data_IF_506920261810
#
_entry.id   IF_506920261810
#
_cell.length_a   1.000
_cell.length_b   1.000
_cell.length_c   1.000
_cell.angle_alpha   90.00
_cell.angle_beta   90.00
_cell.angle_gamma   90.00
#
_symmetry.space_group_name_H-M   'P 1'
#
loop_
_entity.id
_entity.type
_entity.pdbx_description
1 polymer ?
#
# COMPACT_ATOMS: atom_id res chain seq x y z
N UNK A 1 3.31 11.22 14.58
CA UNK A 1 2.38 10.81 14.00
C UNK A 1 0.92 10.77 13.80
N UNK A 2 0.72 10.73 15.05
CA UNK A 2 -0.87 10.41 15.75
C UNK A 2 -1.62 11.83 15.98
N UNK A 3 -0.97 12.86 15.39
CA UNK A 3 -1.44 14.19 15.55
C UNK A 3 -1.87 14.82 13.67
N UNK A 4 -0.97 13.76 13.14
CA UNK A 4 -1.55 14.09 11.46
C UNK A 4 -2.57 13.59 11.12
N UNK A 5 -3.55 14.63 10.42
CA UNK A 5 -4.94 14.34 9.75
C UNK A 5 -4.74 13.92 8.27
N UNK A 6 -3.96 13.70 7.43
CA UNK A 6 -3.42 13.15 6.51
C UNK A 6 -1.67 13.02 5.91
N UNK A 7 -1.39 12.25 5.56
CA UNK A 7 0.00 12.40 4.79
C UNK A 7 -0.22 12.52 3.15
N UNK A 8 0.40 13.16 2.64
CA UNK A 8 0.82 13.38 1.07
C UNK A 8 1.97 12.77 0.83
N UNK A 9 1.87 11.64 0.22
CA UNK A 9 3.26 11.15 -0.73
C UNK A 9 3.20 12.01 -1.84
N UNK A 10 4.76 12.11 -2.02
CA UNK A 10 5.29 12.68 -2.91
C UNK A 10 5.65 11.61 -4.24
N UNK A 11 5.64 12.40 -5.59
CA UNK A 11 5.04 11.58 -6.78
C UNK A 11 6.33 10.55 -7.10
N UNK A 12 7.55 11.18 -7.43
CA UNK A 12 8.65 11.00 -7.72
C UNK A 12 9.54 9.82 -7.24
N UNK A 13 9.52 9.78 -5.54
CA UNK A 13 9.60 8.56 -4.60
C UNK A 13 8.13 8.34 -3.94
N UNK A 14 7.95 7.89 -3.72
CA UNK A 14 6.58 7.38 -3.07
C UNK A 14 7.08 7.37 -1.54
N UNK A 15 6.28 7.74 -0.66
CA UNK A 15 6.53 7.36 0.81
C UNK A 15 6.09 5.40 0.62
N UNK A 16 7.54 5.47 0.94
CA UNK A 16 8.27 3.54 1.40
C UNK A 16 7.82 3.50 2.95
N UNK A 17 8.67 3.49 4.07
CA UNK A 17 8.28 3.58 5.04
C UNK A 17 7.76 4.03 6.15
N UNK A 18 8.02 5.40 5.69
CA UNK A 18 7.00 6.88 5.47
C UNK A 18 5.82 6.58 5.37
N UNK A 19 5.89 5.72 4.19
CA UNK A 19 3.89 5.40 4.19
C UNK A 19 3.35 4.18 5.15
N UNK A 20 4.43 3.50 5.32
CA UNK A 20 3.93 2.41 6.11
C UNK A 20 3.70 2.87 7.69
N UNK A 21 4.09 3.07 8.65
CA UNK A 21 4.18 3.92 9.61
C UNK A 21 3.47 4.98 9.69
N UNK A 22 2.66 5.44 9.03
CA UNK A 22 1.62 7.29 8.82
C UNK A 22 0.29 5.48 9.12
N UNK A 23 0.30 4.57 8.05
CA UNK A 23 -0.99 3.82 8.21
C UNK A 23 -1.29 3.12 9.07
N UNK A 24 0.03 2.30 10.08
CA UNK A 24 0.26 1.62 10.97
C UNK A 24 -0.12 2.27 12.32
N UNK A 25 0.48 4.00 12.44
CA UNK A 25 -0.65 4.84 13.34
C UNK A 25 -2.16 5.51 13.31
N UNK A 26 -2.52 4.69 12.14
CA UNK A 26 -4.16 5.05 11.62
C UNK A 26 -4.38 6.63 11.06
N UNK A 27 -2.87 6.99 10.07
CA UNK A 27 -3.07 8.08 9.57
C UNK A 27 -3.40 8.05 8.41
N UNK A 28 -4.24 8.47 7.37
CA UNK A 28 -4.33 8.26 6.26
C UNK A 28 -3.44 8.78 5.16
N UNK A 29 -3.07 7.37 4.01
CA UNK A 29 -2.26 8.36 2.87
C UNK A 29 -2.69 8.77 1.52
N UNK A 30 -2.40 9.69 0.82
CA UNK A 30 -3.00 10.19 -0.68
C UNK A 30 -1.52 9.83 -1.26
N UNK A 31 -1.66 9.33 -2.40
CA UNK A 31 -0.74 9.10 -3.58
C UNK A 31 -1.37 9.24 -4.75
N UNK A 32 -0.58 9.72 -5.91
CA UNK A 32 -0.11 9.32 -6.91
C UNK A 32 1.37 8.64 -7.54
N UNK A 33 0.69 7.41 -7.78
CA UNK A 33 1.98 6.17 -8.28
C UNK A 33 2.02 7.00 -9.75
N UNK A 34 3.65 6.47 -10.10
CA UNK A 34 4.35 7.37 -10.36
C UNK A 34 4.88 5.38 -11.77
N UNK A 35 5.79 5.70 -12.67
CA UNK A 35 6.10 4.73 -13.54
C UNK A 35 7.11 4.05 -13.02
N UNK A 36 7.86 4.05 -11.77
CA UNK A 36 9.42 3.58 -11.41
C UNK A 36 8.83 2.64 -10.09
N UNK A 37 9.47 1.65 -9.72
CA UNK A 37 9.39 1.06 -8.30
C UNK A 37 8.99 2.33 -7.28
N UNK A 38 9.97 2.84 -7.15
CA UNK A 38 9.82 3.80 -5.71
C UNK A 38 8.74 4.89 -6.02
N UNK A 39 8.37 4.81 -7.17
CA UNK A 39 7.26 5.88 -7.21
C UNK A 39 5.57 4.80 -7.27
N UNK A 40 5.47 3.98 -6.62
CA UNK A 40 4.36 3.21 -6.97
C UNK A 40 4.29 2.10 -5.54
N UNK A 41 5.34 2.04 -4.82
CA UNK A 41 5.40 2.06 -3.41
C UNK A 41 3.90 2.03 -2.52
N UNK A 42 3.53 3.50 -2.41
CA UNK A 42 2.42 4.33 -1.65
C UNK A 42 1.30 3.31 -2.49
N UNK A 43 1.04 3.53 -3.60
CA UNK A 43 -0.14 2.63 -4.23
C UNK A 43 -0.13 1.61 -3.40
N UNK A 44 0.93 0.50 -3.43
CA UNK A 44 0.63 -1.00 -2.91
C UNK A 44 0.51 -1.36 -2.03
N UNK A 45 1.03 -0.31 -0.93
CA UNK A 45 0.54 -0.01 0.35
C UNK A 45 -0.93 -0.04 0.70
N UNK A 46 -1.51 1.48 0.11
CA UNK A 46 -2.74 1.41 -0.19
C UNK A 46 -3.71 0.61 -0.64
N UNK A 47 -3.21 -0.21 -1.16
CA UNK A 47 -4.20 -1.53 -1.72
C UNK A 47 -4.28 -2.48 -0.45
N UNK A 48 -2.95 -2.68 -0.23
CA UNK A 48 -2.78 -4.02 0.90
C UNK A 48 -3.97 -3.00 2.47
N UNK A 49 -4.12 -2.30 2.86
CA UNK A 49 -4.37 -1.27 3.78
C UNK A 49 -6.13 -1.67 3.56
N UNK A 50 -6.21 -2.19 2.32
CA UNK A 50 -7.82 -1.59 1.98
C UNK A 50 -8.28 -0.44 2.20
N UNK A 51 -7.72 0.33 1.56
CA UNK A 51 -8.02 1.90 0.79
C UNK A 51 -7.41 2.43 -0.54
N UNK A 52 -7.85 1.68 -1.86
CA UNK A 52 -7.37 1.57 -3.00
C UNK A 52 -8.05 3.38 -3.19
N UNK A 53 -9.11 3.37 -2.39
CA UNK A 53 -9.42 5.11 -3.35
C UNK A 53 -8.61 6.39 -2.94
N UNK A 54 -7.24 6.06 -2.22
CA UNK A 54 -6.22 6.94 -2.03
C UNK A 54 -5.35 6.97 -2.82
N UNK A 55 -5.38 6.08 -3.89
CA UNK A 55 -4.58 6.07 -5.27
C UNK A 55 -5.64 6.95 -5.92
N UNK A 56 -4.76 7.66 -6.79
CA UNK A 56 -5.25 8.72 -7.88
C UNK A 56 -4.58 8.26 -8.82
N UNK A 57 -5.18 9.38 -9.87
CA UNK A 57 -4.70 8.83 -11.50
C UNK A 57 -4.12 10.05 -12.22
N UNK A 58 -4.24 10.92 -11.79
CA UNK A 58 -3.56 12.40 -12.25
C UNK A 58 -3.56 13.00 -11.11
N UNK A 59 -2.67 14.08 -11.43
CA UNK A 59 -2.19 15.22 -10.81
C UNK A 59 -3.43 16.07 -10.30
N UNK A 60 -4.33 16.54 -11.14
CA UNK A 60 -5.70 17.33 -10.81
C UNK A 60 -6.26 16.37 -9.84
N UNK A 61 -6.31 15.07 -10.05
CA UNK A 61 -7.15 13.91 -8.87
C UNK A 61 -6.92 14.25 -7.74
N UNK A 62 -4.93 14.22 -7.61
CA UNK A 62 -4.82 14.15 -6.55
C UNK A 62 -5.01 15.27 -5.75
N UNK A 63 -4.49 16.65 -6.16
CA UNK A 63 -5.04 18.02 -5.51
C UNK A 63 -6.61 18.18 -5.55
N UNK A 64 -7.76 17.48 -5.89
CA UNK A 64 -8.79 17.55 -5.97
C UNK A 64 -9.02 16.66 -4.37
N UNK A 65 -8.68 15.39 -4.50
CA UNK A 65 -9.37 15.12 -2.85
C UNK A 65 -8.44 15.24 -1.72
N UNK A 66 -7.08 15.54 -1.88
CA UNK A 66 -6.01 16.61 -1.14
C UNK A 66 -7.21 17.33 -0.70
N UNK A 67 -7.52 18.53 -1.43
CA UNK A 67 -8.17 19.74 -0.63
C UNK A 67 -9.94 19.44 -0.46
N UNK A 68 -10.27 17.74 -0.64
CA UNK A 68 -11.87 17.82 -0.29
C UNK A 68 -11.41 16.99 1.01
N UNK A 69 -10.51 15.98 1.21
CA UNK A 69 -10.07 15.65 2.87
C UNK A 69 -9.46 16.66 3.37
N UNK A 70 -8.88 17.81 3.60
CA UNK A 70 -8.58 18.96 4.13
C UNK A 70 -9.68 19.87 4.81
N UNK A 71 -10.95 19.62 3.83
CA UNK A 71 -11.88 20.58 4.32
C UNK A 71 -13.30 19.58 4.82
N UNK A 72 -12.99 18.21 4.88
CA UNK A 72 -14.11 17.55 5.43
C UNK A 72 -13.42 16.78 6.25
N UNK A 73 -13.54 16.71 7.82
CA UNK A 73 -12.73 16.23 9.19
C UNK A 73 -13.52 14.35 9.09
N UNK A 74 -14.71 14.26 8.76
CA UNK A 74 -15.55 13.27 9.10
C UNK A 74 -15.17 12.86 7.91
N UNK A 75 -14.54 12.66 6.76
CA UNK A 75 -13.90 11.72 5.92
C UNK A 75 -12.50 10.88 6.43
N UNK A 76 -11.84 12.15 6.91
CA UNK A 76 -10.68 11.71 7.57
C UNK A 76 -10.85 11.24 8.55
N UNK A 77 -12.05 11.00 9.62
CA UNK A 77 -12.47 10.12 10.48
C UNK A 77 -12.80 9.28 10.13
N UNK A 78 -13.39 9.18 9.03
CA UNK A 78 -14.09 7.79 8.61
C UNK A 78 -12.53 6.57 8.30
N UNK A 79 -11.92 7.51 7.28
CA UNK A 79 -10.71 6.41 7.29
C UNK A 79 -10.14 6.10 8.28
N UNK A 80 -9.85 6.93 9.06
CA UNK A 80 -8.42 6.47 10.59
C UNK A 80 -9.21 5.56 11.29
N UNK A 81 -11.24 5.48 11.32
CA UNK A 81 -12.10 4.47 11.39
C UNK A 81 -11.59 3.05 10.32
N UNK A 82 -11.70 3.05 9.33
CA UNK A 82 -11.22 1.62 8.79
C UNK A 82 -9.81 1.47 9.01
N UNK A 83 -8.67 1.97 9.04
CA UNK A 83 -7.39 1.75 9.60
C UNK A 83 -7.46 1.06 10.88
N UNK A 84 -7.81 1.74 11.80
CA UNK A 84 -7.96 1.05 12.81
C UNK A 84 -9.06 -0.48 12.85
N UNK A 85 -9.44 -0.57 12.40
CA UNK A 85 -10.62 -1.70 11.79
C UNK A 85 -9.63 -2.98 11.20
N UNK A 86 -8.97 -2.29 10.07
CA UNK A 86 -8.50 -3.02 9.52
C UNK A 86 -7.31 -3.54 10.00
N UNK A 87 -6.47 -3.04 10.75
CA UNK A 87 -5.09 -3.64 11.50
C UNK A 87 -5.21 -4.95 11.90
N UNK A 88 -6.48 -6.10 12.24
CA UNK A 88 -6.36 -7.32 12.20
C UNK A 88 -7.14 -8.34 11.08
N UNK A 89 -7.61 -7.78 9.60
CA UNK A 89 -7.67 -8.10 9.07
C UNK A 89 -7.15 -7.71 7.33
N UNK A 90 -6.67 -5.82 7.49
CA UNK A 90 -5.98 -6.40 6.19
C UNK A 90 -5.00 -7.00 6.20
N UNK A 91 -4.06 -7.40 4.56
CA UNK A 91 -3.02 -8.06 4.67
C UNK A 91 -1.72 -7.40 4.64
N UNK A 92 -1.71 -5.84 4.40
CA UNK A 92 -0.80 -4.89 5.13
C UNK A 92 0.01 -5.66 6.33
N UNK A 93 -1.22 -5.85 7.14
CA UNK A 93 -0.57 -6.31 8.91
C UNK A 93 -0.72 -7.63 9.20
N UNK A 94 -0.70 -8.48 8.06
CA UNK A 94 -0.69 -9.49 8.30
C UNK A 94 0.65 -10.52 7.71
N UNK A 95 1.40 -10.46 8.95
CA UNK A 95 2.95 -10.45 8.88
C UNK A 95 3.47 -12.30 8.08
N UNK A 96 2.02 -12.92 8.62
CA UNK A 96 2.31 -14.79 8.79
C UNK A 96 1.65 -15.05 7.06
N UNK A 97 0.70 -14.21 6.48
CA UNK A 97 0.59 -14.08 5.02
C UNK A 97 1.33 -13.33 4.21
N UNK A 98 1.89 -12.75 4.74
CA UNK A 98 3.11 -12.36 3.38
C UNK A 98 4.35 -13.10 3.44
N UNK A 99 4.83 -13.88 5.07
CA UNK A 99 5.79 -14.73 5.22
C UNK A 99 5.43 -16.22 4.15
N UNK A 100 4.82 -16.75 4.18
CA UNK A 100 3.65 -17.71 3.32
C UNK A 100 3.97 -17.42 2.37
N UNK A 101 3.43 -16.23 1.69
CA UNK A 101 3.24 -15.54 -0.04
C UNK A 101 5.07 -15.24 -0.23
N UNK A 102 5.95 -14.92 0.49
CA UNK A 102 7.48 -14.56 -0.26
C UNK A 102 8.18 -16.02 -0.17
N UNK A 103 7.71 -16.95 0.85
CA UNK A 103 8.22 -18.35 0.84
C UNK A 103 7.43 -18.91 -0.63
N UNK A 104 6.71 -18.87 -0.68
CA UNK A 104 5.81 -19.90 -2.16
C UNK A 104 6.52 -18.99 -3.62
N UNK A 105 6.91 -17.53 -3.29
CA UNK A 105 7.66 -16.85 -4.57
C UNK A 105 9.40 -17.61 -4.37
N UNK A 106 10.16 -17.25 -3.49
CA UNK A 106 11.44 -18.11 -3.07
C UNK A 106 11.54 -19.98 -4.17
N UNK A 107 10.46 -20.42 -3.41
CA UNK A 107 10.35 -22.19 -4.20
C UNK A 107 9.85 -21.95 -5.64
N UNK A 108 9.20 -21.08 -6.36
CA UNK A 108 8.60 -20.68 -7.54
C UNK A 108 10.51 -20.26 -8.25
N UNK A 109 11.27 -19.34 -7.39
CA UNK A 109 12.53 -19.15 -8.13
C UNK A 109 13.15 -19.96 -8.12
N UNK A 110 13.14 -20.92 -7.27
CA UNK A 110 14.15 -21.85 -6.99
C UNK A 110 14.03 -22.87 -7.88
N UNK A 111 12.81 -23.02 -8.41
CA UNK A 111 12.05 -24.23 -8.92
C UNK A 111 12.46 -24.08 -10.75
N UNK A 112 12.12 -22.67 -11.23
CA UNK A 112 12.91 -22.56 -12.07
C UNK A 112 14.31 -22.47 -12.12
N UNK A 113 14.78 -22.06 -11.78
CA UNK A 113 16.87 -22.00 -11.47
C UNK A 113 16.89 -23.66 -12.04
N UNK A 114 16.60 -24.55 -11.20
CA UNK A 114 17.06 -26.16 -11.10
C UNK A 114 17.00 -26.49 -12.36
N UNK A 115 15.27 -26.13 -13.38
CA UNK A 115 14.85 -26.47 -14.57
C UNK A 115 15.91 -25.71 -15.19
N UNK A 116 16.67 -24.67 -15.18
CA UNK A 116 17.50 -24.17 -16.33
C UNK A 116 16.65 -22.88 -16.98
N UNK A 117 15.72 -22.67 -16.60
CA UNK A 117 14.76 -21.89 -17.07
C UNK A 117 15.89 -20.56 -16.70
N UNK A 118 15.53 -19.33 -17.57
CA UNK A 118 15.78 -17.90 -17.55
C UNK A 118 15.09 -16.97 -16.59
N UNK A 119 15.43 -16.10 -15.55
CA UNK A 119 14.20 -15.35 -15.32
C UNK A 119 12.94 -14.77 -15.53
N UNK A 120 12.14 -15.00 -14.88
CA UNK A 120 10.85 -14.07 -15.65
C UNK A 120 9.83 -13.87 -14.54
N UNK A 121 8.85 -13.10 -14.86
CA UNK A 121 7.84 -11.85 -14.25
C UNK A 121 6.86 -12.99 -14.31
N UNK A 122 6.46 -13.38 -12.45
CA UNK A 122 5.55 -13.99 -11.94
C UNK A 122 4.45 -13.57 -11.36
N UNK A 123 3.42 -13.59 -11.28
CA UNK A 123 2.85 -13.57 -9.44
C UNK A 123 2.37 -14.80 -8.88
N UNK A 124 2.84 -14.51 -7.46
CA UNK A 124 2.23 -15.25 -6.41
C UNK A 124 0.39 -15.78 -6.53
N UNK A 125 0.56 -16.85 -6.47
CA UNK A 125 -1.02 -17.25 -6.15
C UNK A 125 -1.10 -16.80 -4.25
N UNK A 126 -1.80 -16.28 -3.97
CA UNK A 126 -2.14 -16.46 -2.37
C UNK A 126 -2.59 -17.09 -2.15
N UNK A 127 -1.87 -17.86 -0.59
CA UNK A 127 -2.14 -18.80 -0.20
C UNK A 127 -3.12 -18.34 1.16
N UNK A 128 -4.19 -18.81 0.74
CA UNK A 128 -5.37 -18.57 1.76
C UNK A 128 -5.22 -19.18 3.32
N UNK A 129 -5.35 -18.48 3.92
CA UNK A 129 -5.24 -19.20 5.70
C UNK A 129 -5.91 -20.37 5.46
#
# INVERSE_FOLDING_TARGET
LSVAALFLSTRLYNANTSGADPLGAGVPVLTLPGATFAGRVAASLLHAAGLPELVTESLENYEALALELAQSPAMIDHLKARLKRGRRSQPLFDTARFTRNLESAYLHMWERYQKGEPPAHFAVTPVEA
#
